data_IF_521507722200
#
_entry.id   IF_521507722200
#
_cell.length_a   1.000
_cell.length_b   1.000
_cell.length_c   1.000
_cell.angle_alpha   90.00
_cell.angle_beta   90.00
_cell.angle_gamma   90.00
#
_symmetry.space_group_name_H-M   'P 1'
#
loop_
_entity.id
_entity.type
_entity.pdbx_description
1 polymer ?
#
# COMPACT_ATOMS: atom_id res chain seq x y z
N UNK A 1 -4.95 8.95 -3.95
CA UNK A 1 -5.64 8.04 -4.13
C UNK A 1 -5.56 6.54 -3.45
N UNK A 2 -5.84 5.71 -3.03
CA UNK A 2 -5.28 4.53 -2.31
C UNK A 2 -5.41 3.30 -3.94
N UNK A 3 -5.10 2.44 -4.51
CA UNK A 3 -5.55 1.31 -5.19
C UNK A 3 -4.67 0.24 -4.31
N UNK A 4 -5.45 -0.89 -4.16
CA UNK A 4 -5.28 -2.09 -4.02
C UNK A 4 -5.10 -2.94 -5.50
N UNK A 5 -3.75 -3.50 -5.99
CA UNK A 5 -3.67 -4.12 -6.85
C UNK A 5 -2.98 -5.52 -6.34
N UNK A 6 -3.95 -6.72 -6.97
CA UNK A 6 -3.51 -8.12 -6.64
C UNK A 6 -2.22 -8.48 -7.84
N UNK A 7 -2.26 -7.93 -8.60
CA UNK A 7 -1.65 -8.21 -9.95
C UNK A 7 -1.42 -9.67 -10.71
N UNK A 8 -0.48 -10.28 -11.09
CA UNK A 8 -1.04 -11.41 -11.78
C UNK A 8 -1.43 -12.48 -10.87
N UNK A 9 -1.26 -12.25 -9.35
CA UNK A 9 -1.58 -13.16 -8.56
C UNK A 9 -2.69 -13.38 -7.94
N UNK A 10 -3.54 -12.33 -7.62
CA UNK A 10 -4.67 -11.97 -6.69
C UNK A 10 -5.31 -11.51 -8.42
N UNK A 11 -5.94 -11.68 -9.25
CA UNK A 11 -6.13 -11.05 -10.54
C UNK A 11 -7.57 -10.65 -10.05
N UNK A 12 -8.71 -11.03 -9.09
CA UNK A 12 -9.70 -10.12 -8.84
C UNK A 12 -9.71 -8.96 -8.10
N UNK A 13 -8.37 -9.01 -7.09
CA UNK A 13 -8.10 -7.82 -6.44
C UNK A 13 -7.38 -6.65 -6.97
N UNK A 14 -8.40 -5.76 -7.64
CA UNK A 14 -8.42 -4.79 -8.37
C UNK A 14 -9.32 -3.48 -7.69
N UNK A 15 -8.97 -2.83 -6.83
CA UNK A 15 -9.77 -1.75 -5.54
C UNK A 15 -9.10 -0.22 -5.97
N UNK A 16 -10.15 0.43 -6.20
CA UNK A 16 -9.85 1.78 -5.93
C UNK A 16 -10.31 2.63 -4.51
N UNK A 17 -10.09 3.50 -3.52
CA UNK A 17 -10.69 4.12 -2.81
C UNK A 17 -9.90 5.71 -2.84
N UNK A 18 -11.02 6.56 -2.97
CA UNK A 18 -11.23 8.00 -2.78
C UNK A 18 -10.55 8.20 -1.16
N UNK A 19 -9.78 9.11 -1.12
CA UNK A 19 -9.42 8.88 0.58
C UNK A 19 -9.06 10.32 0.77
N UNK A 20 -9.96 10.65 1.95
CA UNK A 20 -9.54 12.05 2.64
C UNK A 20 -8.38 12.60 2.49
N UNK A 21 -7.77 13.40 2.10
CA UNK A 21 -6.44 13.90 2.42
C UNK A 21 -6.36 14.90 3.70
N UNK A 22 -5.32 15.35 4.57
CA UNK A 22 -4.65 16.19 5.05
C UNK A 22 -3.33 16.86 5.37
N UNK A 23 -3.51 17.50 5.77
CA UNK A 23 -1.97 18.21 5.86
C UNK A 23 -1.15 17.23 6.83
N UNK A 24 0.46 17.34 6.33
CA UNK A 24 1.26 16.23 6.88
C UNK A 24 0.99 14.51 7.10
N UNK A 25 -0.15 14.51 6.11
CA UNK A 25 -0.47 12.74 6.36
C UNK A 25 0.89 11.95 5.59
N UNK A 26 0.90 10.98 6.32
CA UNK A 26 2.42 10.29 5.52
C UNK A 26 1.53 8.88 4.84
N UNK A 27 2.60 8.33 4.22
CA UNK A 27 2.63 7.10 3.75
C UNK A 27 1.13 5.99 4.69
N UNK A 28 2.19 5.89 5.93
CA UNK A 28 2.11 5.12 7.11
C UNK A 28 0.05 5.42 7.22
N UNK A 29 0.50 6.92 7.82
CA UNK A 29 -1.03 6.93 8.17
C UNK A 29 -2.44 6.98 7.34
N UNK A 30 -1.60 7.04 5.76
CA UNK A 30 -2.92 6.88 5.09
C UNK A 30 -3.19 4.87 4.76
N UNK A 31 -2.16 4.28 4.77
CA UNK A 31 -2.22 2.99 5.26
C UNK A 31 -3.37 2.65 6.33
N UNK A 32 -2.58 2.95 7.84
CA UNK A 32 -3.77 2.77 8.74
C UNK A 32 -4.59 3.15 8.70
N UNK A 33 -5.43 4.32 8.19
CA UNK A 33 -6.56 5.12 7.68
C UNK A 33 -7.28 3.32 7.09
N UNK A 34 -6.71 2.82 6.39
CA UNK A 34 -7.42 1.68 5.65
C UNK A 34 -7.74 0.55 6.30
N UNK A 35 -9.06 0.65 6.46
CA UNK A 35 -9.30 -1.08 7.58
C UNK A 35 -8.85 -2.57 6.44
N UNK A 36 -8.77 -2.33 5.16
CA UNK A 36 -8.80 -3.18 4.59
C UNK A 36 -6.48 -3.78 4.40
N UNK A 37 -5.73 -2.82 5.36
CA UNK A 37 -4.66 -3.05 4.98
C UNK A 37 -4.49 -3.12 6.54
N UNK A 38 -2.93 -4.34 6.39
CA UNK A 38 -2.61 -4.81 8.11
C UNK A 38 -1.09 -4.64 7.47
N UNK A 39 -0.57 -3.53 8.12
CA UNK A 39 1.18 -3.19 8.53
C UNK A 39 1.86 -4.45 9.89
N UNK A 40 3.02 -5.08 9.49
CA UNK A 40 3.64 -5.90 10.41
C UNK A 40 4.03 -4.94 11.71
N UNK A 41 4.47 -5.38 12.54
CA UNK A 41 4.27 -5.15 13.89
C UNK A 41 5.47 -3.71 14.04
N UNK A 42 6.22 -3.30 12.95
CA UNK A 42 7.46 -2.99 12.72
C UNK A 42 7.13 -1.76 12.48
N UNK A 43 5.77 -1.62 11.46
CA UNK A 43 4.75 -1.01 10.80
C UNK A 43 5.47 -0.48 9.32
N UNK A 44 6.83 -1.30 9.20
CA UNK A 44 7.75 -0.53 7.80
C UNK A 44 6.98 -1.47 6.90
N UNK A 45 6.16 -2.43 6.45
CA UNK A 45 5.91 -3.08 5.60
C UNK A 45 4.50 -3.45 5.53
N UNK A 46 3.65 -3.61 4.63
CA UNK A 46 2.00 -4.12 4.53
C UNK A 46 2.49 -5.30 4.76
N UNK A 47 1.71 -6.24 5.76
CA UNK A 47 1.54 -7.56 5.97
C UNK A 47 0.63 -8.72 5.35
N UNK A 48 -0.72 -8.15 5.08
CA UNK A 48 -1.50 -8.39 4.60
C UNK A 48 -2.40 -7.35 3.99
N UNK A 49 -3.34 -7.54 2.46
CA UNK A 49 -4.37 -6.96 2.15
C UNK A 49 -5.89 -7.72 2.02
N UNK A 50 -6.59 -7.10 2.09
CA UNK A 50 -7.97 -7.78 2.05
C UNK A 50 -8.20 -9.18 2.71
N UNK A 51 -7.19 -9.66 3.86
CA UNK A 51 -7.34 -10.84 4.65
C UNK A 51 -6.16 -11.54 3.77
N UNK A 52 -5.21 -11.06 2.68
CA UNK A 52 -4.45 -12.12 1.65
C UNK A 52 -3.19 -11.60 2.61
N UNK A 53 -2.53 -12.78 2.70
CA UNK A 53 -0.70 -12.62 3.50
C UNK A 53 -0.20 -13.05 2.38
N UNK A 54 0.73 -12.44 1.74
CA UNK A 54 1.57 -13.34 0.58
C UNK A 54 2.32 -14.25 1.13
N UNK A 55 2.69 -15.64 0.10
CA UNK A 55 3.15 -16.16 0.32
C UNK A 55 4.82 -16.27 0.44
N UNK A 56 5.74 -16.92 0.26
CA UNK A 56 7.35 -17.27 0.89
C UNK A 56 7.76 -16.03 -0.77
N UNK A 57 7.38 -16.71 -1.86
CA UNK A 57 7.80 -16.07 -3.43
C UNK A 57 7.18 -14.99 -3.59
N UNK A 58 5.96 -14.23 -2.76
CA UNK A 58 5.28 -13.05 -2.64
C UNK A 58 5.92 -12.29 -2.02
N UNK A 59 5.31 -10.87 -2.22
CA UNK A 59 5.38 -9.59 -1.68
C UNK A 59 4.03 -8.79 -1.61
N UNK A 60 3.98 -7.41 -0.99
CA UNK A 60 3.29 -5.98 -1.30
C UNK A 60 4.26 -5.45 -1.75
N UNK A 61 3.96 -4.63 -2.73
CA UNK A 61 5.11 -3.24 -2.97
C UNK A 61 4.32 -2.05 -2.71
N UNK A 62 5.01 -1.24 -2.51
CA UNK A 62 4.11 0.14 -2.37
C UNK A 62 4.89 1.08 -3.29
N UNK A 63 4.03 1.70 -4.17
CA UNK A 63 4.49 2.45 -5.23
C UNK A 63 3.59 3.74 -5.13
N UNK A 64 4.48 5.53 -4.78
CA UNK A 64 3.48 6.42 -5.03
C UNK A 64 4.13 7.25 -6.54
N UNK A 65 2.88 7.53 -7.21
CA UNK A 65 2.89 7.90 -8.58
C UNK A 65 3.18 6.99 -9.44
N UNK A 66 2.78 5.36 -9.48
CA UNK A 66 3.77 4.84 -10.48
C UNK A 66 5.37 4.42 -9.87
N UNK A 67 5.83 5.09 -8.77
CA UNK A 67 7.13 4.56 -8.63
C UNK A 67 7.44 3.97 -7.21
N UNK A 68 8.32 2.90 -7.57
CA UNK A 68 8.62 2.08 -6.25
C UNK A 68 9.22 2.70 -5.10
N UNK A 69 8.65 2.78 -3.62
CA UNK A 69 8.93 3.13 -2.78
C UNK A 69 9.61 2.34 -1.98
N UNK A 70 11.25 3.17 -1.23
CA UNK A 70 12.14 2.13 -0.76
C UNK A 70 11.95 1.93 0.82
N UNK A 71 12.23 1.22 1.69
CA UNK A 71 11.96 1.02 2.82
C UNK A 71 12.03 2.41 3.88
N UNK A 72 12.56 3.36 3.56
CA UNK A 72 12.26 4.21 4.36
C UNK A 72 10.74 5.36 4.10
N UNK A 73 10.48 4.49 3.16
CA UNK A 73 9.70 5.96 2.48
C UNK A 73 8.16 6.02 3.22
N UNK A 74 7.92 4.70 4.30
CA UNK A 74 6.73 4.50 5.39
C UNK A 74 6.18 6.43 5.67
N UNK A 75 7.12 6.85 5.84
CA UNK A 75 7.35 8.45 6.76
C UNK A 75 7.58 9.28 5.63
N UNK A 76 7.34 8.99 4.35
CA UNK A 76 6.97 10.08 3.44
C UNK A 76 5.92 11.00 3.93
N UNK A 77 5.93 12.01 3.28
CA UNK A 77 4.39 13.32 3.63
C UNK A 77 4.15 12.66 2.07
N UNK A 78 2.44 12.73 1.94
CA UNK A 78 1.87 12.67 0.69
C UNK A 78 1.47 13.98 0.50
N UNK A 79 1.03 14.19 -0.91
CA UNK A 79 0.45 15.60 -1.51
C UNK A 79 -1.03 14.99 -1.84
N UNK A 80 -2.20 16.38 -1.81
CA UNK A 80 -3.45 16.22 -2.16
C UNK A 80 -3.26 15.15 -3.94
N UNK A 81 -2.71 15.32 -4.14
CA UNK A 81 -2.58 14.20 -5.84
C UNK A 81 -1.97 13.43 -5.55
N UNK A 82 -1.41 12.57 -4.77
CA UNK A 82 -0.70 11.59 -4.99
C UNK A 82 -1.56 10.32 -4.90
N UNK A 83 -0.90 9.45 -5.65
CA UNK A 83 -1.57 8.01 -5.93
C UNK A 83 -0.85 6.88 -4.71
N UNK A 84 -1.23 6.02 -4.30
CA UNK A 84 -0.38 5.38 -3.58
C UNK A 84 -1.28 3.96 -3.91
N UNK A 85 -0.03 3.23 -4.69
CA UNK A 85 -0.49 1.77 -5.14
C UNK A 85 -0.01 0.44 -3.92
N UNK A 86 -1.17 -0.10 -3.61
CA UNK A 86 0.11 -1.51 -3.13
C UNK A 86 0.04 -2.52 -3.87
N UNK A 87 0.76 -2.81 -4.98
CA UNK A 87 0.89 -4.03 -5.62
C UNK A 87 1.80 -5.31 -4.94
N UNK A 88 0.90 -6.55 -4.97
CA UNK A 88 1.16 -8.00 -5.20
C UNK A 88 2.39 -8.17 -5.90
N UNK A 89 3.22 -8.66 -5.72
CA UNK A 89 4.37 -9.58 -6.88
C UNK A 89 5.03 -10.91 -6.75
N UNK A 90 5.48 -11.55 -7.54
CA UNK A 90 6.26 -12.31 -7.70
C UNK A 90 7.91 -11.95 -6.77
N UNK A 91 8.56 -12.61 -6.34
CA UNK A 91 10.06 -11.83 -5.84
C UNK A 91 11.02 -11.66 -6.89
#
# INVERSE_FOLDING_TARGET
MLTLNGGSVEVDLHQTYIMLFKEDLTVRDLLKSCSKVHLADDNKKVLSVNDYTPLSNEEWKLKVNGKQLLDDGMDMKLRAQDELEILLTLR
#
